data_IF_898013190320
#
_entry.id   IF_898013190320
#
_cell.length_a   1.000
_cell.length_b   1.000
_cell.length_c   1.000
_cell.angle_alpha   90.00
_cell.angle_beta   90.00
_cell.angle_gamma   90.00
#
_symmetry.space_group_name_H-M   'P 1'
#
loop_
_entity.id
_entity.type
_entity.pdbx_description
1 polymer ?
#
# COMPACT_ATOMS: atom_id res chain seq x y z
N UNK A 1 17.45 22.64 20.35
CA UNK A 1 18.68 21.05 20.86
C UNK A 1 17.35 20.69 21.64
N UNK A 2 17.27 19.59 21.22
CA UNK A 2 16.15 18.63 22.19
C UNK A 2 16.31 18.08 23.66
N UNK A 3 15.83 18.49 24.49
CA UNK A 3 16.41 17.85 26.05
C UNK A 3 16.05 16.47 26.16
N UNK A 4 16.56 15.99 27.44
CA UNK A 4 16.81 14.44 27.26
C UNK A 4 15.27 13.70 27.62
N UNK A 5 14.56 14.81 27.77
CA UNK A 5 12.80 14.37 28.36
C UNK A 5 12.43 14.52 27.47
N UNK A 6 12.55 15.46 26.28
CA UNK A 6 11.59 15.73 25.08
C UNK A 6 12.07 13.88 24.24
N UNK A 7 13.02 13.58 24.25
CA UNK A 7 13.95 12.43 23.12
C UNK A 7 12.74 11.34 23.83
N UNK A 8 13.22 11.32 25.51
CA UNK A 8 12.07 9.73 25.80
C UNK A 8 10.83 10.11 25.78
N UNK A 9 10.06 11.31 25.51
CA UNK A 9 9.17 11.01 25.63
C UNK A 9 8.48 11.21 24.02
N UNK A 10 9.37 11.56 23.08
CA UNK A 10 8.87 11.23 21.43
C UNK A 10 9.29 9.76 21.24
N UNK A 11 10.35 9.59 22.15
CA UNK A 11 10.39 7.31 21.41
C UNK A 11 9.15 7.06 22.51
N UNK A 12 8.59 6.95 23.44
CA UNK A 12 7.82 6.36 24.30
C UNK A 12 6.32 6.66 23.56
N UNK A 13 6.03 7.79 22.90
CA UNK A 13 5.32 8.25 22.15
C UNK A 13 4.91 7.81 21.07
N UNK A 14 6.13 7.57 20.02
CA UNK A 14 6.32 7.15 18.84
C UNK A 14 6.13 5.58 19.07
N UNK A 15 6.88 4.55 20.09
CA UNK A 15 6.56 3.38 20.30
C UNK A 15 4.90 3.17 20.42
N UNK A 16 4.30 3.33 21.25
CA UNK A 16 3.01 3.29 22.17
C UNK A 16 1.84 4.14 20.44
N UNK A 17 2.25 5.08 19.93
CA UNK A 17 1.52 5.40 18.53
C UNK A 17 1.62 4.17 17.32
N UNK A 18 2.65 3.37 17.08
CA UNK A 18 3.07 2.12 15.84
C UNK A 18 2.17 1.16 16.86
N UNK A 19 2.54 1.05 17.75
CA UNK A 19 1.73 -0.35 18.28
C UNK A 19 0.08 -0.24 18.19
N UNK A 20 -0.95 1.23 18.25
CA UNK A 20 -1.91 1.37 17.97
C UNK A 20 -2.25 1.40 16.72
N UNK A 21 -1.26 1.87 15.59
CA UNK A 21 -1.35 1.64 13.97
C UNK A 21 -1.37 0.39 13.54
N UNK A 22 -0.98 -0.25 14.38
CA UNK A 22 -0.87 -1.84 14.00
C UNK A 22 -1.67 -2.59 14.22
N UNK A 23 -2.47 -2.46 15.53
CA UNK A 23 -3.21 -2.66 15.72
C UNK A 23 -4.89 -2.46 14.70
N UNK A 24 -5.18 -1.21 14.52
CA UNK A 24 -5.64 -0.20 13.90
C UNK A 24 -6.14 -1.47 12.48
N UNK A 25 -4.53 -1.44 11.57
CA UNK A 25 -4.60 -1.87 9.91
C UNK A 25 -4.28 -2.85 10.24
N UNK A 26 -4.56 -3.67 10.93
CA UNK A 26 -4.86 -5.49 10.96
C UNK A 26 -5.86 -5.83 10.75
N UNK A 27 -7.05 -5.32 11.09
CA UNK A 27 -8.54 -5.08 10.73
C UNK A 27 -8.52 -5.28 9.52
N UNK A 28 -8.03 -3.86 8.78
CA UNK A 28 -8.34 -3.25 7.53
C UNK A 28 -7.47 -4.46 6.63
N UNK A 29 -6.45 -5.04 6.92
CA UNK A 29 -5.87 -6.10 6.00
C UNK A 29 -6.79 -6.83 5.47
N UNK A 30 -7.64 -7.47 6.40
CA UNK A 30 -8.29 -8.15 6.07
C UNK A 30 -9.61 -7.75 5.44
N UNK A 31 -10.01 -6.83 5.56
CA UNK A 31 -11.27 -6.31 4.56
C UNK A 31 -10.92 -6.20 3.25
N UNK A 32 -9.29 -5.88 3.39
CA UNK A 32 -8.62 -5.38 1.92
C UNK A 32 -8.64 -7.48 0.67
N UNK A 33 -8.42 -8.17 1.56
CA UNK A 33 -8.71 -9.49 1.17
C UNK A 33 -9.64 -9.72 0.77
N UNK A 34 -11.21 -9.20 1.42
CA UNK A 34 -12.31 -9.55 1.06
C UNK A 34 -13.16 -8.54 -0.36
N UNK A 35 -12.43 -7.29 -0.09
CA UNK A 35 -13.26 -6.12 -1.14
C UNK A 35 -11.92 -6.44 -2.46
N UNK A 36 -10.81 -6.62 -2.37
CA UNK A 36 -9.80 -6.23 -3.31
C UNK A 36 -9.55 -7.49 -3.96
N UNK A 37 -10.03 -8.81 -3.38
CA UNK A 37 -9.71 -10.01 -4.12
C UNK A 37 -10.12 -10.02 -5.89
N UNK A 38 -8.86 -10.17 -6.41
CA UNK A 38 -8.78 -10.81 -8.04
C UNK A 38 -8.62 -8.76 -8.30
N UNK A 39 -8.34 -7.89 -7.76
CA UNK A 39 -7.75 -6.07 -8.30
C UNK A 39 -6.04 -6.89 -9.35
N UNK A 40 -5.56 -7.79 -8.95
CA UNK A 40 -4.47 -7.96 -9.73
C UNK A 40 -4.64 -8.71 -11.26
N UNK A 41 -6.03 -9.42 -11.33
CA UNK A 41 -6.20 -10.23 -12.71
C UNK A 41 -6.97 -8.08 -13.49
N UNK A 42 -7.85 -7.48 -12.67
CA UNK A 42 -7.58 -6.34 -13.26
C UNK A 42 -6.85 -5.53 -13.92
N UNK A 43 -5.46 -6.06 -12.85
CA UNK A 43 -4.52 -4.79 -13.17
C UNK A 43 -4.01 -5.32 -14.50
N UNK A 44 -3.87 -6.85 -14.23
CA UNK A 44 -2.74 -7.31 -15.52
C UNK A 44 -3.45 -7.36 -17.16
N UNK A 45 -5.31 -7.51 -17.17
CA UNK A 45 -6.06 -7.40 -18.35
C UNK A 45 -5.66 -5.67 -18.54
N UNK A 46 -6.01 -4.53 -17.92
CA UNK A 46 -5.44 -3.54 -18.07
C UNK A 46 -4.07 -3.42 -18.88
N UNK A 47 -2.68 -3.61 -18.64
CA UNK A 47 -1.41 -3.78 -18.49
C UNK A 47 -1.67 -5.06 -20.07
N UNK A 48 -2.46 -5.66 -19.77
CA UNK A 48 -2.51 -6.41 -21.23
C UNK A 48 -3.08 -5.69 -22.12
N UNK A 49 -3.75 -5.13 -22.29
CA UNK A 49 -4.99 -3.95 -22.92
C UNK A 49 -4.30 -2.96 -23.37
N UNK A 50 -3.44 -2.11 -22.61
CA UNK A 50 -2.07 -1.13 -23.16
C UNK A 50 -1.14 -1.97 -24.22
N UNK A 51 -0.45 -3.22 -23.50
CA UNK A 51 0.55 -3.73 -24.61
C UNK A 51 -0.08 -4.14 -25.64
N UNK A 52 -1.40 -4.42 -25.94
CA UNK A 52 -2.20 -4.99 -27.25
C UNK A 52 -1.89 -3.42 -28.29
N UNK A 53 -2.70 -2.76 -27.37
CA UNK A 53 -2.39 -0.91 -28.42
C UNK A 53 -1.17 -0.65 -28.86
N UNK A 54 0.19 -1.49 -27.44
CA UNK A 54 1.09 -1.21 -28.17
C UNK A 54 2.11 -2.12 -29.23
N UNK A 55 1.84 -3.10 -29.51
CA UNK A 55 1.96 -3.95 -30.27
C UNK A 55 1.27 -3.66 -32.17
N UNK A 56 -0.19 -3.30 -31.72
CA UNK A 56 -0.75 -3.23 -32.79
C UNK A 56 -0.09 -1.73 -33.26
N UNK A 57 0.32 -0.55 -32.44
CA UNK A 57 1.27 0.20 -33.31
C UNK A 57 2.30 -0.10 -34.00
N UNK A 58 2.82 -0.89 -33.15
CA UNK A 58 3.98 -1.36 -33.76
C UNK A 58 4.25 -2.29 -35.17
N UNK A 59 3.46 -3.35 -35.19
CA UNK A 59 3.53 -4.26 -35.88
C UNK A 59 2.38 -3.78 -37.52
N UNK A 60 1.60 -2.46 -36.54
CA UNK A 60 1.12 -2.21 -38.02
C UNK A 60 1.21 -0.64 -38.44
N UNK A 61 2.70 -0.21 -37.99
CA UNK A 61 3.01 1.10 -38.41
C UNK A 61 4.02 0.96 -39.87
#
# INVERSE_FOLDING_TARGET
MFSKGQIVFGILFAIAFIIVLIRMYRKDLNLHKVHYKGVLWILLAFLAFIGMIVAIKVIFK
#
